data_IF_561504671589
#
_entry.id   IF_561504671589
#
_cell.length_a   1.000
_cell.length_b   1.000
_cell.length_c   1.000
_cell.angle_alpha   90.00
_cell.angle_beta   90.00
_cell.angle_gamma   90.00
#
_symmetry.space_group_name_H-M   'P 1'
#
loop_
_entity.id
_entity.type
_entity.pdbx_description
1 polymer ?
#
# COMPACT_ATOMS: atom_id res chain seq x y z
N UNK A 1 -23.64 32.35 -7.49
CA UNK A 1 -25.18 31.26 -8.05
C UNK A 1 -25.99 31.46 -7.48
N UNK A 2 -25.92 30.93 -6.44
CA UNK A 2 -27.47 31.16 -5.27
C UNK A 2 -28.18 32.64 -5.32
N UNK A 3 -27.38 33.44 -5.28
CA UNK A 3 -27.39 34.86 -4.48
C UNK A 3 -27.99 35.33 -5.48
N UNK A 4 -27.06 35.35 -7.30
CA UNK A 4 -27.18 36.07 -8.53
C UNK A 4 -29.16 35.37 -9.14
N UNK A 5 -29.42 34.07 -8.75
CA UNK A 5 -30.27 33.19 -9.10
C UNK A 5 -31.77 33.90 -7.91
N UNK A 6 -31.67 34.54 -7.22
CA UNK A 6 -32.40 35.00 -6.43
C UNK A 6 -33.19 36.72 -6.66
N UNK A 7 -32.07 37.24 -7.56
CA UNK A 7 -32.67 38.21 -8.18
C UNK A 7 -32.87 38.22 -9.36
N UNK A 8 -32.92 37.13 -10.05
CA UNK A 8 -33.37 36.66 -11.40
C UNK A 8 -32.56 37.00 -12.44
N UNK A 9 -31.26 37.40 -12.27
CA UNK A 9 -30.23 37.10 -13.60
C UNK A 9 -29.47 35.70 -13.32
N UNK A 10 -29.86 34.96 -14.71
CA UNK A 10 -28.97 33.35 -14.58
C UNK A 10 -28.00 34.15 -15.51
N UNK A 11 -26.33 34.03 -14.90
CA UNK A 11 -25.46 34.05 -14.87
C UNK A 11 -24.66 32.59 -15.54
N UNK A 12 -25.30 32.46 -16.96
CA UNK A 12 -24.93 31.04 -17.77
C UNK A 12 -23.54 30.89 -17.79
N UNK A 13 -22.71 31.87 -17.83
CA UNK A 13 -21.28 31.75 -17.88
C UNK A 13 -20.75 31.42 -17.09
N UNK A 14 -21.03 31.26 -15.58
CA UNK A 14 -19.96 31.05 -14.36
C UNK A 14 -19.98 29.40 -14.59
N UNK A 15 -21.02 28.49 -15.41
CA UNK A 15 -20.67 27.19 -15.32
C UNK A 15 -19.66 27.03 -16.05
N UNK A 16 -19.06 27.23 -17.55
CA UNK A 16 -18.21 27.08 -18.76
C UNK A 16 -16.50 27.49 -17.60
N UNK A 17 -16.81 28.65 -17.45
CA UNK A 17 -15.88 29.30 -16.50
C UNK A 17 -15.34 28.39 -15.27
N UNK A 18 -16.08 27.76 -14.41
CA UNK A 18 -15.94 26.48 -13.31
C UNK A 18 -15.16 25.77 -13.86
N UNK A 19 -15.85 25.40 -14.97
CA UNK A 19 -15.00 23.55 -15.61
C UNK A 19 -13.99 24.14 -15.87
N UNK A 20 -13.42 25.09 -16.66
CA UNK A 20 -12.63 25.47 -17.59
C UNK A 20 -11.53 25.22 -15.92
N UNK A 21 -11.73 26.13 -15.12
CA UNK A 21 -10.96 26.57 -14.07
C UNK A 21 -10.51 25.21 -13.04
N UNK A 22 -11.72 24.30 -13.20
CA UNK A 22 -11.69 22.94 -12.70
C UNK A 22 -10.51 22.00 -13.54
N UNK A 23 -10.49 21.92 -14.91
CA UNK A 23 -9.46 21.23 -15.85
C UNK A 23 -8.08 22.31 -15.80
N UNK A 24 -8.05 23.61 -15.98
CA UNK A 24 -6.65 23.91 -15.65
C UNK A 24 -5.86 23.28 -14.38
N UNK A 25 -6.51 23.23 -13.04
CA UNK A 25 -6.50 23.29 -11.48
C UNK A 25 -5.83 21.21 -11.60
N UNK A 26 -6.60 20.30 -12.59
CA UNK A 26 -6.23 18.79 -12.89
C UNK A 26 -4.92 19.04 -13.86
N UNK A 27 -4.86 19.67 -14.73
CA UNK A 27 -3.63 19.56 -15.56
C UNK A 27 -2.11 19.96 -14.77
N UNK A 28 -2.68 21.36 -14.08
CA UNK A 28 -1.54 21.97 -12.96
C UNK A 28 -1.03 21.04 -11.48
N UNK A 29 -1.95 20.51 -11.14
CA UNK A 29 -1.77 19.55 -10.26
C UNK A 29 -1.72 17.94 -10.45
N UNK A 30 -1.57 17.49 -12.04
CA UNK A 30 -1.05 16.42 -11.95
C UNK A 30 0.63 15.88 -11.47
N UNK A 31 0.32 15.28 -10.24
CA UNK A 31 1.77 15.04 -10.09
C UNK A 31 2.37 14.22 -11.10
N UNK A 32 3.42 14.59 -10.65
CA UNK A 32 4.68 14.58 -11.53
C UNK A 32 5.01 13.15 -11.12
N UNK A 33 4.74 12.34 -12.12
CA UNK A 33 5.04 10.58 -11.68
C UNK A 33 6.79 10.99 -11.99
N UNK A 34 7.44 11.00 -10.55
CA UNK A 34 8.96 11.35 -10.63
C UNK A 34 8.92 10.09 -10.60
N UNK A 35 9.52 9.28 -11.79
CA UNK A 35 10.07 8.07 -12.24
C UNK A 35 11.14 8.03 -11.23
N UNK A 36 11.57 7.47 -9.90
CA UNK A 36 12.95 8.48 -9.55
C UNK A 36 13.75 6.88 -10.13
N UNK A 37 14.55 7.25 -11.29
CA UNK A 37 15.34 6.35 -11.95
C UNK A 37 16.36 6.33 -10.75
N UNK A 38 16.41 5.41 -9.63
CA UNK A 38 17.37 4.66 -9.07
C UNK A 38 17.94 3.74 -9.38
N UNK A 39 19.03 3.87 -9.81
CA UNK A 39 20.16 2.86 -10.19
C UNK A 39 20.46 1.92 -10.00
N UNK A 40 19.17 1.85 -9.36
CA UNK A 40 19.64 0.18 -8.75
C UNK A 40 18.46 -0.85 -9.06
N UNK A 41 17.99 -0.89 -10.36
CA UNK A 41 17.08 -1.85 -10.52
C UNK A 41 17.79 -3.56 -10.16
N UNK A 42 17.23 -3.86 -8.86
CA UNK A 42 17.52 -5.27 -8.20
C UNK A 42 16.70 -6.13 -9.40
N UNK A 43 17.58 -6.38 -10.68
CA UNK A 43 16.82 -7.31 -11.77
C UNK A 43 16.61 -8.70 -10.62
N UNK A 44 15.89 -8.63 -10.11
CA UNK A 44 14.99 -9.89 -9.83
C UNK A 44 14.71 -10.66 -11.15
N UNK A 45 16.07 -11.25 -11.08
CA UNK A 45 15.79 -12.27 -12.84
C UNK A 45 14.30 -13.56 -12.42
N UNK A 46 13.73 -14.07 -13.46
CA UNK A 46 13.07 -15.32 -13.16
C UNK A 46 13.08 -16.49 -12.41
N UNK A 47 14.14 -15.85 -11.45
CA UNK A 47 14.04 -16.61 -10.26
C UNK A 47 13.10 -16.25 -9.13
N UNK A 48 12.69 -17.38 -8.61
CA UNK A 48 11.82 -17.67 -7.53
C UNK A 48 12.01 -17.09 -6.48
N UNK A 49 10.97 -16.63 -5.46
CA UNK A 49 11.32 -16.18 -4.10
C UNK A 49 11.36 -16.98 -3.25
N UNK A 50 12.38 -17.38 -3.17
CA UNK A 50 12.70 -18.09 -1.61
C UNK A 50 12.16 -17.48 0.08
N UNK A 51 10.96 -18.42 0.29
CA UNK A 51 10.14 -18.44 1.85
C UNK A 51 10.87 -17.81 2.36
N UNK A 52 12.44 -18.36 3.00
CA UNK A 52 13.75 -17.35 4.05
C UNK A 52 13.48 -16.16 4.14
N UNK A 53 13.46 -15.29 2.80
CA UNK A 53 13.65 -14.19 2.60
C UNK A 53 12.27 -13.48 2.81
N UNK A 54 10.82 -13.98 2.29
CA UNK A 54 9.82 -13.35 2.88
C UNK A 54 9.35 -13.39 4.10
N UNK A 55 10.02 -15.33 5.00
CA UNK A 55 9.83 -14.53 6.63
C UNK A 55 10.88 -14.12 7.18
N UNK A 56 11.71 -13.83 6.81
CA UNK A 56 12.73 -12.37 7.06
C UNK A 56 11.98 -10.64 7.37
N UNK A 57 11.51 -10.58 6.05
CA UNK A 57 10.59 -9.50 5.54
C UNK A 57 9.64 -9.44 7.16
N UNK A 58 8.51 -10.70 7.08
CA UNK A 58 7.73 -10.70 8.07
C UNK A 58 8.32 -10.81 9.14
N UNK A 59 9.25 -11.35 9.92
CA UNK A 59 9.62 -10.80 11.22
C UNK A 59 9.89 -9.95 11.27
N UNK A 60 10.74 -9.12 10.85
CA UNK A 60 11.06 -7.37 10.55
C UNK A 60 10.63 -6.58 10.59
N UNK A 61 8.96 -7.03 10.11
CA UNK A 61 7.87 -5.68 9.60
C UNK A 61 6.97 -6.15 10.26
N UNK A 62 6.53 -7.45 10.87
CA UNK A 62 4.75 -7.72 10.58
C UNK A 62 5.12 -8.09 12.21
N UNK A 63 5.72 -8.67 12.70
CA UNK A 63 5.77 -9.90 13.42
C UNK A 63 6.09 -8.92 15.34
N UNK A 64 6.32 -7.50 15.35
CA UNK A 64 6.30 -7.04 16.68
C UNK A 64 4.43 -6.41 16.89
N UNK A 65 3.49 -6.46 16.03
CA UNK A 65 2.45 -6.38 16.12
C UNK A 65 1.36 -7.78 15.78
N UNK A 66 2.04 -8.80 14.99
CA UNK A 66 0.96 -9.78 14.53
C UNK A 66 1.80 -11.13 14.97
N UNK A 67 1.89 -11.15 16.26
CA UNK A 67 2.50 -12.68 16.86
C UNK A 67 1.74 -12.41 18.30
N UNK A 68 1.71 -13.91 18.37
CA UNK A 68 0.91 -14.22 20.17
C UNK A 68 1.46 -13.43 21.01
N UNK A 69 2.67 -12.87 20.74
CA UNK A 69 3.34 -11.96 21.75
C UNK A 69 4.00 -10.53 21.27
N UNK A 70 2.52 -9.49 20.98
CA UNK A 70 3.50 -8.47 20.84
C UNK A 70 4.43 -7.66 21.08
N UNK A 71 5.28 -7.44 20.91
CA UNK A 71 6.42 -6.54 21.40
C UNK A 71 6.08 -4.62 20.96
N UNK A 72 5.21 -4.11 19.89
CA UNK A 72 4.64 -3.06 19.90
C UNK A 72 4.05 -2.05 21.00
N UNK A 73 4.62 -1.16 21.42
CA UNK A 73 3.83 0.10 22.46
C UNK A 73 2.60 0.42 22.24
N UNK A 74 1.64 0.09 21.38
CA UNK A 74 0.32 0.32 21.11
C UNK A 74 -0.41 -0.84 21.19
N UNK A 75 -0.08 -2.13 20.18
CA UNK A 75 -0.76 -3.25 19.52
C UNK A 75 -0.06 -4.30 21.07
N UNK A 76 -0.72 -4.70 22.10
CA UNK A 76 -0.42 -5.96 23.22
C UNK A 76 -1.03 -6.70 23.22
N UNK A 77 -2.01 -6.69 21.92
CA UNK A 77 -2.73 -8.21 22.04
C UNK A 77 -2.60 -8.17 19.50
N UNK A 78 -2.40 -9.65 19.16
CA UNK A 78 -2.46 -9.13 17.46
C UNK A 78 -3.85 -8.92 17.03
N UNK A 79 -3.84 -7.48 16.39
CA UNK A 79 -4.97 -7.01 15.78
C UNK A 79 -6.03 -8.20 15.10
N UNK A 80 -6.88 -8.19 15.50
CA UNK A 80 -7.95 -8.97 14.73
C UNK A 80 -7.61 -11.07 14.64
N UNK A 81 -6.73 -10.87 15.51
CA UNK A 81 -6.19 -12.23 16.07
C UNK A 81 -5.19 -12.64 15.08
N UNK A 82 -4.85 -11.70 14.08
CA UNK A 82 -4.03 -12.18 12.76
C UNK A 82 -2.28 -12.49 13.61
N UNK A 83 -1.96 -13.58 13.17
CA UNK A 83 -0.94 -13.97 13.54
C UNK A 83 -0.04 -14.42 12.66
N UNK A 84 1.74 -14.10 12.80
CA UNK A 84 2.42 -14.96 11.67
C UNK A 84 3.27 -15.71 12.51
N UNK A 85 3.45 -16.47 13.38
CA UNK A 85 3.70 -16.85 14.04
C UNK A 85 4.66 -18.56 13.57
N UNK A 86 4.06 -18.87 12.34
CA UNK A 86 3.89 -20.02 11.78
C UNK A 86 4.02 -19.99 10.02
N UNK A 87 5.28 -20.85 9.55
CA UNK A 87 4.55 -20.63 8.04
C UNK A 87 3.53 -21.17 7.20
N UNK A 88 2.85 -22.17 7.65
CA UNK A 88 1.50 -22.41 7.38
C UNK A 88 1.00 -21.09 7.47
N UNK A 89 0.58 -20.98 8.75
CA UNK A 89 -0.16 -19.62 9.05
C UNK A 89 0.02 -18.20 8.05
N UNK A 90 1.42 -17.88 7.60
CA UNK A 90 1.77 -17.34 6.77
C UNK A 90 1.60 -17.24 5.42
N UNK A 91 1.74 -18.55 4.70
CA UNK A 91 0.96 -19.15 4.07
C UNK A 91 -0.31 -18.87 3.73
N UNK A 92 -1.21 -19.67 4.90
CA UNK A 92 -2.68 -19.54 4.80
C UNK A 92 -3.25 -18.02 4.31
N UNK A 93 -2.82 -16.77 4.68
CA UNK A 93 -2.98 -15.63 4.80
C UNK A 93 -2.08 -14.84 3.38
N UNK A 94 -1.64 -15.53 2.65
CA UNK A 94 -0.84 -15.05 1.75
C UNK A 94 -1.44 -13.91 0.84
N UNK A 95 -3.11 -14.17 0.59
CA UNK A 95 -4.05 -13.21 0.03
C UNK A 95 -4.30 -12.03 0.67
N UNK A 96 -4.73 -12.31 1.92
CA UNK A 96 -4.63 -11.21 3.13
C UNK A 96 -3.23 -9.97 3.15
N UNK A 97 -2.06 -10.95 3.13
CA UNK A 97 -0.98 -9.66 3.14
C UNK A 97 -0.58 -9.26 1.92
N UNK A 98 -1.32 -9.64 0.80
CA UNK A 98 -1.19 -9.32 -0.87
C UNK A 98 -1.29 -7.78 -0.72
N UNK A 99 -2.90 -8.18 -0.27
CA UNK A 99 -3.87 -7.05 -0.17
C UNK A 99 -3.66 -5.75 0.82
N UNK A 100 -3.28 -6.04 2.19
CA UNK A 100 -2.81 -4.84 3.05
C UNK A 100 -1.35 -4.63 2.74
N UNK A 101 -0.98 -5.32 2.17
CA UNK A 101 0.54 -5.17 2.09
C UNK A 101 0.95 -4.18 0.42
N UNK A 102 0.61 -5.12 -0.47
CA UNK A 102 1.15 -4.85 -2.05
C UNK A 102 -0.03 -3.73 -2.40
N UNK A 103 -1.72 -3.92 -2.15
CA UNK A 103 -2.58 -3.40 -3.07
C UNK A 103 -3.02 -2.18 -2.30
N UNK A 104 -3.01 -2.37 -1.22
CA UNK A 104 -3.74 -0.97 -0.54
C UNK A 104 -2.56 -0.04 0.56
N UNK A 105 -1.45 -0.57 0.53
CA UNK A 105 -0.46 -0.01 1.17
C UNK A 105 -0.83 0.20 2.54
N UNK A 106 -1.74 -0.38 3.36
CA UNK A 106 -1.91 -0.37 4.04
C UNK A 106 -1.88 -0.40 6.05
N UNK A 107 -0.72 -1.65 5.60
CA UNK A 107 -0.08 -2.50 6.11
C UNK A 107 1.59 -2.17 5.82
N UNK A 108 2.43 -1.93 7.08
CA UNK A 108 2.41 -1.73 8.33
C UNK A 108 1.93 -0.21 8.35
N UNK A 109 0.98 -0.20 9.36
CA UNK A 109 0.00 0.94 9.90
C UNK A 109 0.77 2.32 9.99
N UNK A 110 0.56 2.98 8.87
CA UNK A 110 1.33 4.42 8.68
C UNK A 110 2.95 4.03 8.15
N UNK A 111 3.26 2.79 7.80
CA UNK A 111 4.30 2.38 7.84
C UNK A 111 5.65 2.59 8.91
N UNK A 112 4.84 1.92 9.89
CA UNK A 112 5.58 2.29 11.39
C UNK A 112 6.97 1.09 11.49
N UNK A 113 7.24 0.24 10.92
CA UNK A 113 8.36 -0.95 11.02
C UNK A 113 9.05 -0.91 9.67
N UNK A 114 8.60 0.41 8.82
CA UNK A 114 9.74 0.49 7.95
C UNK A 114 9.62 -0.01 6.73
N UNK A 115 8.64 -0.80 6.12
CA UNK A 115 8.56 -1.88 5.16
C UNK A 115 8.82 -1.14 3.74
N UNK A 116 9.77 -1.23 2.89
CA UNK A 116 10.03 -0.60 1.70
C UNK A 116 9.46 -0.88 0.06
N UNK A 117 9.67 -0.10 -0.48
CA UNK A 117 8.61 -0.77 -1.63
C UNK A 117 9.68 -2.21 -2.50
N UNK A 118 10.95 -2.51 -2.64
CA UNK A 118 11.84 -3.82 -2.74
C UNK A 118 10.99 -4.80 -2.10
N UNK A 119 10.98 -4.93 -0.62
CA UNK A 119 10.24 -5.47 0.34
C UNK A 119 9.12 -5.78 -0.45
N UNK A 120 7.96 -4.81 -0.42
CA UNK A 120 6.54 -4.66 -0.96
C UNK A 120 6.13 -5.80 -1.97
N UNK A 121 7.38 -5.61 -3.09
CA UNK A 121 7.67 -6.21 -4.36
C UNK A 121 7.94 -7.88 -4.14
N UNK A 122 8.50 -8.27 -3.68
CA UNK A 122 9.09 -9.62 -2.94
C UNK A 122 7.78 -10.42 -2.39
N UNK A 123 7.00 -9.29 -1.34
CA UNK A 123 5.87 -10.02 -0.95
C UNK A 123 5.05 -10.33 -2.25
N UNK A 124 4.59 -9.45 -2.89
CA UNK A 124 3.61 -9.67 -3.75
C UNK A 124 3.97 -10.53 -5.21
N UNK A 125 5.27 -11.09 -5.41
CA UNK A 125 5.63 -12.26 -6.24
C UNK A 125 5.74 -13.56 -5.50
N UNK A 126 6.00 -13.32 -4.69
CA UNK A 126 6.41 -14.39 -3.70
C UNK A 126 4.45 -15.44 -3.59
N UNK A 127 3.68 -14.54 -3.61
CA UNK A 127 1.83 -14.77 -3.57
C UNK A 127 1.83 -15.10 -4.97
N UNK A 128 1.89 -14.37 -6.14
CA UNK A 128 1.82 -14.52 -7.21
C UNK A 128 2.64 -15.92 -7.87
N UNK A 129 3.53 -15.95 -7.16
CA UNK A 129 4.51 -17.25 -7.33
C UNK A 129 3.79 -18.51 -7.09
N UNK A 130 2.27 -18.39 -6.29
CA UNK A 130 1.97 -19.77 -5.21
C UNK A 130 1.84 -19.55 -3.92
N UNK A 131 2.85 -18.66 -3.42
CA UNK A 131 3.39 -18.41 -1.83
C UNK A 131 3.63 -19.85 -1.50
N UNK A 132 4.69 -20.35 -2.26
CA UNK A 132 5.50 -21.85 -1.44
C UNK A 132 6.30 -21.29 -0.52
N UNK A 133 5.81 -22.28 0.58
CA UNK A 133 7.43 -22.47 1.31
C UNK A 133 8.73 -22.97 1.51
N UNK A 134 8.96 -23.29 -0.34
CA UNK A 134 10.17 -23.81 -0.39
C UNK A 134 10.96 -22.57 -0.64
#
# INVERSE_FOLDING_TARGET
FFNLKNKGHLNIWILPIATAAIFALIFVTKPASTVSNSPDKVSFGTEHIPFALVRTILDQRCLSCHSATPTDDVFRIAPKGIMFDSDKKIQSLASLIKTQTVTTIAMPLGNKTGITPEERIILGRWIEEGASLE
#
